data_IF_959030977944
#
_entry.id   IF_959030977944
#
_cell.length_a   1.000
_cell.length_b   1.000
_cell.length_c   1.000
_cell.angle_alpha   90.00
_cell.angle_beta   90.00
_cell.angle_gamma   90.00
#
_symmetry.space_group_name_H-M   'P 1'
#
loop_
_entity.id
_entity.type
_entity.pdbx_description
1 polymer ?
#
# COMPACT_ATOMS: atom_id res chain seq x y z
N UNK A 1 6.34 6.15 -15.74
CA UNK A 1 6.79 7.55 -15.22
C UNK A 1 6.29 7.47 -13.64
N UNK A 2 7.59 7.24 -12.78
CA UNK A 2 7.96 6.73 -11.32
C UNK A 2 7.77 8.06 -11.03
N UNK A 3 7.44 9.03 -11.56
CA UNK A 3 8.05 10.64 -11.22
C UNK A 3 7.43 11.44 -9.87
N UNK A 4 6.19 10.94 -9.80
CA UNK A 4 5.51 11.55 -8.66
C UNK A 4 4.83 10.80 -7.32
N UNK A 5 5.68 9.86 -7.42
CA UNK A 5 5.68 8.35 -5.84
C UNK A 5 6.38 9.18 -4.61
N UNK A 6 6.29 9.13 -3.98
CA UNK A 6 7.53 9.26 -2.36
C UNK A 6 8.30 8.46 -2.65
N UNK A 7 9.17 8.50 -1.94
CA UNK A 7 10.48 7.25 -1.23
C UNK A 7 9.76 6.84 -0.30
N UNK A 8 8.69 6.70 0.44
CA UNK A 8 7.78 5.43 1.12
C UNK A 8 6.51 5.29 0.39
N UNK A 9 6.34 5.69 -0.32
CA UNK A 9 4.97 5.02 -1.55
C UNK A 9 5.98 4.42 -2.23
N UNK A 10 6.75 4.61 -2.81
CA UNK A 10 7.74 3.33 -3.42
C UNK A 10 7.76 2.07 -2.64
N UNK A 11 8.21 2.52 -1.36
CA UNK A 11 8.61 1.29 0.11
C UNK A 11 7.33 0.22 -0.25
N UNK A 12 6.05 0.87 0.56
CA UNK A 12 4.90 0.33 0.56
C UNK A 12 4.32 -0.49 -0.89
N UNK A 13 4.47 0.12 -2.05
CA UNK A 13 4.50 -0.32 -3.08
C UNK A 13 5.11 -1.85 -2.78
N UNK A 14 6.31 -1.31 -3.33
CA UNK A 14 7.36 -2.56 -3.35
C UNK A 14 7.48 -3.97 -2.27
N UNK A 15 7.10 -3.31 -0.78
CA UNK A 15 6.46 -4.46 0.11
C UNK A 15 5.67 -5.27 -0.38
N UNK A 16 4.38 -4.66 -0.66
CA UNK A 16 3.38 -5.73 -0.96
C UNK A 16 3.74 -6.24 -2.57
N UNK A 17 4.33 -6.04 -2.82
CA UNK A 17 4.85 -6.56 -4.17
C UNK A 17 5.87 -7.80 -4.20
N UNK A 18 6.34 -7.32 -2.99
CA UNK A 18 7.47 -9.25 -2.29
C UNK A 18 6.41 -9.64 -1.53
N UNK A 19 5.45 -9.39 -1.13
CA UNK A 19 4.34 -10.38 -1.10
C UNK A 19 3.35 -11.25 -1.65
N UNK A 20 3.73 -11.07 -3.11
CA UNK A 20 3.37 -11.20 -4.15
C UNK A 20 2.09 -10.84 -4.55
N UNK A 21 1.89 -9.08 -4.31
CA UNK A 21 1.02 -8.19 -4.35
C UNK A 21 -0.23 -7.88 -4.18
N UNK A 22 -0.19 -8.73 -2.27
CA UNK A 22 -0.89 -8.78 -1.81
C UNK A 22 -0.70 -8.83 0.06
N UNK A 23 -1.14 -7.71 0.60
CA UNK A 23 -0.25 -7.79 1.87
C UNK A 23 -1.42 -8.21 3.11
N UNK A 24 -1.50 -8.45 4.04
CA UNK A 24 -2.42 -8.39 4.90
C UNK A 24 -1.93 -8.23 6.06
N UNK A 25 -2.86 -7.38 6.82
CA UNK A 25 -2.53 -7.00 8.43
C UNK A 25 -2.46 -8.00 9.39
N UNK A 26 -1.46 -7.41 10.44
CA UNK A 26 -0.38 -5.88 10.58
C UNK A 26 0.67 -6.26 9.38
N UNK A 27 0.99 -5.00 8.97
CA UNK A 27 1.98 -4.62 7.50
C UNK A 27 3.11 -4.35 8.47
N UNK A 28 3.52 -5.28 9.27
CA UNK A 28 5.01 -5.12 9.98
C UNK A 28 4.73 -5.96 11.39
N UNK A 29 5.50 -6.51 11.75
CA UNK A 29 5.58 -6.97 12.74
C UNK A 29 5.24 -5.84 13.98
N UNK A 30 4.62 -6.19 15.21
CA UNK A 30 4.22 -5.15 16.62
C UNK A 30 5.65 -4.93 16.33
N UNK A 31 5.62 -3.41 16.86
CA UNK A 31 7.69 -2.75 16.94
C UNK A 31 7.23 -1.62 16.43
N UNK A 32 6.75 -0.65 15.74
CA UNK A 32 6.62 0.74 15.26
C UNK A 32 5.91 1.54 14.47
N UNK A 33 5.70 0.61 13.25
CA UNK A 33 4.85 1.77 11.69
C UNK A 33 4.05 1.30 10.93
N UNK A 34 3.24 -0.20 11.05
CA UNK A 34 1.83 -0.06 10.63
C UNK A 34 0.77 0.92 10.92
N UNK A 35 0.55 1.62 11.96
CA UNK A 35 -0.59 2.58 11.83
C UNK A 35 -0.04 3.97 12.13
N UNK A 36 0.85 4.19 12.06
CA UNK A 36 1.56 5.34 11.57
C UNK A 36 0.08 6.87 11.14
N UNK A 37 0.19 7.80 11.16
CA UNK A 37 -0.56 8.18 9.74
C UNK A 37 -0.06 8.92 8.88
N UNK A 38 1.43 8.71 8.72
CA UNK A 38 1.94 9.09 7.44
C UNK A 38 1.25 7.62 7.07
N UNK A 39 1.31 6.68 7.08
CA UNK A 39 1.83 5.31 6.67
C UNK A 39 -0.02 5.28 6.27
N UNK A 40 -0.89 5.68 6.81
CA UNK A 40 -2.43 4.92 6.83
C UNK A 40 -2.91 6.48 5.41
N UNK A 41 -1.98 7.91 5.36
CA UNK A 41 -2.39 9.16 4.32
C UNK A 41 -1.30 8.59 3.21
N UNK A 42 -0.41 7.64 3.21
CA UNK A 42 -0.13 6.86 2.30
C UNK A 42 -0.55 5.99 1.54
N UNK A 43 -1.34 5.21 2.19
CA UNK A 43 -2.33 4.08 1.50
C UNK A 43 -3.84 4.50 1.36
N UNK A 44 -3.82 5.65 1.69
CA UNK A 44 -5.55 6.55 1.03
C UNK A 44 -4.83 7.36 0.05
N UNK A 45 -3.55 7.71 0.01
CA UNK A 45 -3.37 8.79 -1.45
C UNK A 45 -2.62 7.11 -2.43
N UNK A 46 -2.60 6.45 -2.24
CA UNK A 46 -2.17 5.25 -3.10
C UNK A 46 -3.63 4.33 -3.62
N UNK A 47 -4.17 4.65 -2.85
CA UNK A 47 -5.97 3.84 -3.18
C UNK A 47 -6.40 4.81 -3.99
N UNK A 48 -6.58 6.41 -4.03
CA UNK A 48 -7.22 7.27 -4.32
C UNK A 48 -6.46 7.63 -5.95
N UNK A 49 -5.45 7.17 -6.32
CA UNK A 49 -4.79 7.31 -7.68
C UNK A 49 -4.85 5.47 -8.09
N UNK A 50 -5.29 5.03 -7.55
CA UNK A 50 -6.04 3.22 -8.05
C UNK A 50 -4.76 2.81 -8.08
N UNK A 51 -3.82 2.94 -7.63
CA UNK A 51 -2.07 2.07 -7.63
C UNK A 51 -2.58 0.73 -6.54
N UNK A 52 -3.37 0.91 -5.42
CA UNK A 52 -3.59 -0.44 -4.46
C UNK A 52 -5.11 0.04 -4.59
N UNK A 53 -5.50 -1.69 -3.94
CA UNK A 53 -6.80 -1.47 -4.21
C UNK A 53 -6.77 -1.94 -2.17
N UNK A 54 -7.66 -1.38 -1.35
CA UNK A 54 -7.62 -1.62 0.36
C UNK A 54 -8.67 -2.47 0.94
N UNK A 55 -9.09 -3.40 1.32
CA UNK A 55 -10.53 -3.51 2.19
C UNK A 55 -9.70 -3.93 3.43
N UNK A 56 -10.88 -2.60 3.86
CA UNK A 56 -11.21 -2.96 5.46
C UNK A 56 -12.38 -3.10 6.26
N UNK A 57 -12.11 -3.35 7.62
CA UNK A 57 -12.95 -4.28 8.09
C UNK A 57 -14.11 -3.56 8.38
N UNK A 58 -15.43 -4.05 8.35
CA UNK A 58 -17.03 -3.34 7.94
C UNK A 58 -16.70 -2.21 10.05
N UNK A 59 -16.58 -0.94 9.80
CA UNK A 59 -17.25 -0.48 10.70
C UNK A 59 -15.72 0.07 11.48
N UNK A 60 -14.29 0.03 10.99
CA UNK A 60 -13.36 0.66 10.84
C UNK A 60 -12.33 1.23 9.93
N UNK A 61 -11.68 2.29 10.08
CA UNK A 61 -10.80 2.71 8.89
C UNK A 61 -9.63 2.45 8.51
N UNK A 62 -9.25 1.38 9.54
CA UNK A 62 -7.98 0.66 9.46
C UNK A 62 -7.67 -0.51 8.31
N UNK A 63 -7.36 -0.79 7.60
CA UNK A 63 -6.49 -1.38 6.28
C UNK A 63 -6.10 -3.01 7.12
N UNK A 64 -7.26 -3.93 6.88
CA UNK A 64 -6.60 -5.11 7.01
C UNK A 64 -6.11 -6.05 5.65
N UNK A 65 -6.25 -5.56 4.24
CA UNK A 65 -5.29 -6.14 3.63
C UNK A 65 -4.97 -4.92 2.04
N UNK A 66 -4.16 -5.17 1.77
CA UNK A 66 -3.67 -4.06 0.64
C UNK A 66 -3.26 -4.88 -0.93
N UNK A 67 -3.40 -4.73 -1.92
CA UNK A 67 -3.48 -5.61 -3.18
C UNK A 67 -3.22 -4.43 -3.71
N UNK A 68 -1.98 -5.11 -4.49
CA UNK A 68 -1.38 -4.27 -5.31
C UNK A 68 -2.48 -4.34 -7.43
N UNK A 69 -2.90 -3.22 -7.89
CA UNK A 69 -3.69 -3.28 -9.43
C UNK A 69 -3.09 -3.35 -10.33
N UNK A 70 -3.31 -3.32 -11.55
CA UNK A 70 -2.29 -2.98 -12.53
C UNK A 70 -1.55 -1.90 -12.78
N UNK A 71 -2.23 -1.23 -12.37
CA UNK A 71 -1.63 0.31 -12.40
C UNK A 71 -0.57 0.44 -11.19
N UNK A 72 -0.57 0.02 -10.17
CA UNK A 72 0.60 -0.56 -9.43
C UNK A 72 1.71 -1.24 -9.81
N UNK A 73 1.47 -2.35 -10.47
CA UNK A 73 2.34 -3.06 -11.30
C UNK A 73 2.74 -2.04 -11.88
N UNK A 74 2.43 -1.18 -13.04
CA UNK A 74 3.21 -0.55 -13.96
C UNK A 74 3.83 0.65 -13.22
N UNK A 75 3.31 0.85 -12.36
CA UNK A 75 3.69 2.21 -11.12
C UNK A 75 5.40 1.86 -10.79
N UNK A 76 5.37 0.58 -10.67
CA UNK A 76 6.65 -0.18 -10.09
C UNK A 76 7.30 -0.99 -11.16
N UNK A 77 6.97 -0.50 -12.96
CA UNK A 77 7.83 -0.53 -13.85
C UNK A 77 7.71 -2.40 -14.15
N UNK A 78 6.67 -3.20 -13.63
CA UNK A 78 6.53 -4.30 -14.08
C UNK A 78 5.49 -4.62 -14.99
N UNK A 79 5.61 -3.76 -16.08
CA UNK A 79 4.82 -3.88 -17.27
C UNK A 79 5.66 -5.02 -18.40
#
# INVERSE_FOLDING_TARGET
MSGDLTEHQIELLSRVLQHGGTLASPFGHPGEDSLLEEVLEDIDTLEARRLIRVDRTRGSDEPERITLTPEGYDALGMA
#
